data_IF_218924161182
#
_entry.id   IF_218924161182
#
_cell.length_a   1.000
_cell.length_b   1.000
_cell.length_c   1.000
_cell.angle_alpha   90.00
_cell.angle_beta   90.00
_cell.angle_gamma   90.00
#
_symmetry.space_group_name_H-M   'P 1'
#
loop_
_entity.id
_entity.type
_entity.pdbx_description
1 polymer ?
#
# COMPACT_ATOMS: atom_id res chain seq x y z
N UNK A 1 21.28 20.35 6.29
CA UNK A 1 21.08 19.62 7.57
C UNK A 1 19.83 18.24 7.12
N UNK A 2 20.63 17.35 7.60
CA UNK A 2 20.22 16.28 7.86
C UNK A 2 18.76 15.89 8.18
N UNK A 3 18.26 16.80 8.84
CA UNK A 3 16.84 16.85 9.54
C UNK A 3 15.73 16.71 8.58
N UNK A 4 15.98 17.55 7.41
CA UNK A 4 15.24 17.66 6.66
C UNK A 4 14.82 16.57 5.83
N UNK A 5 15.75 15.51 5.73
CA UNK A 5 15.98 14.37 4.87
C UNK A 5 14.95 13.13 5.44
N UNK A 6 14.87 13.22 6.91
CA UNK A 6 14.37 11.96 7.33
C UNK A 6 12.64 12.36 8.24
N UNK A 7 12.21 13.12 8.27
CA UNK A 7 10.63 14.26 8.42
C UNK A 7 9.67 13.44 8.42
N UNK A 8 9.66 12.73 7.70
CA UNK A 8 8.77 12.11 7.14
C UNK A 8 8.73 10.78 8.10
N UNK A 9 7.15 10.20 8.59
CA UNK A 9 7.04 9.22 9.78
C UNK A 9 6.12 8.13 9.46
N UNK A 10 6.46 6.90 9.60
CA UNK A 10 4.83 6.25 9.22
C UNK A 10 3.62 6.00 10.33
N UNK A 11 2.89 5.06 10.34
CA UNK A 11 2.27 4.84 11.21
C UNK A 11 2.42 4.19 13.00
N UNK A 12 3.77 3.70 12.84
CA UNK A 12 4.10 3.80 13.73
C UNK A 12 5.39 4.67 14.78
N UNK A 13 5.42 5.47 14.23
CA UNK A 13 6.38 6.62 14.56
C UNK A 13 7.95 6.46 13.79
N UNK A 14 8.33 5.55 13.19
CA UNK A 14 9.72 5.57 12.58
C UNK A 14 9.77 6.22 11.46
N UNK A 15 10.80 7.24 11.53
CA UNK A 15 11.40 7.84 10.23
C UNK A 15 12.29 6.97 9.53
N UNK A 16 12.20 7.73 8.52
CA UNK A 16 12.24 7.66 7.08
C UNK A 16 12.75 8.58 6.46
N UNK A 17 13.69 7.78 5.09
CA UNK A 17 14.37 9.16 4.15
C UNK A 17 13.19 9.42 3.33
N UNK A 18 13.34 10.72 2.75
CA UNK A 18 12.35 11.49 1.69
C UNK A 18 11.78 10.71 0.37
N UNK A 19 13.53 9.70 0.13
CA UNK A 19 13.76 9.21 -1.16
C UNK A 19 12.91 6.97 -0.93
N UNK A 20 12.90 7.66 0.26
CA UNK A 20 12.67 5.83 0.85
C UNK A 20 11.01 5.77 0.78
N UNK A 21 10.35 6.82 1.14
CA UNK A 21 8.76 7.59 0.59
C UNK A 21 8.46 7.92 -0.41
N UNK A 22 9.25 8.45 -1.95
CA UNK A 22 8.27 8.47 -3.17
C UNK A 22 8.96 6.66 -3.63
N UNK A 23 10.00 5.94 -3.18
CA UNK A 23 9.86 4.78 -3.92
C UNK A 23 8.86 3.82 -3.42
N UNK A 24 8.61 4.55 -2.07
CA UNK A 24 6.99 3.31 -1.75
C UNK A 24 6.01 4.02 -2.68
N UNK A 25 5.34 5.17 -2.31
CA UNK A 25 4.41 5.51 -3.15
C UNK A 25 4.32 5.58 -4.50
N UNK A 26 5.42 5.53 -5.52
CA UNK A 26 5.93 5.28 -6.35
C UNK A 26 5.30 4.01 -7.10
N UNK A 27 5.76 3.10 -6.34
CA UNK A 27 5.13 1.20 -6.34
C UNK A 27 4.16 0.59 -5.93
N UNK A 28 2.99 2.14 -5.13
CA UNK A 28 1.77 1.46 -5.32
C UNK A 28 1.22 1.58 -5.64
N UNK A 29 -0.19 0.49 -5.28
CA UNK A 29 -1.44 0.90 -6.29
C UNK A 29 -2.42 1.73 -5.66
N UNK A 30 -2.95 2.64 -6.65
CA UNK A 30 -3.92 3.73 -6.10
C UNK A 30 -4.76 2.81 -5.33
N UNK A 31 -5.26 3.68 -4.57
CA UNK A 31 -6.25 2.81 -3.31
C UNK A 31 -8.06 2.55 -4.27
N UNK A 32 -8.22 3.85 -5.44
CA UNK A 32 -9.10 3.27 -5.83
C UNK A 32 -9.13 1.96 -7.47
N UNK A 33 -7.77 1.26 -7.64
CA UNK A 33 -7.88 0.78 -8.21
C UNK A 33 -7.20 -0.53 -7.88
N UNK A 34 -6.72 -0.53 -6.55
CA UNK A 34 -6.64 -1.74 -5.69
C UNK A 34 -8.04 -2.99 -5.69
N UNK A 35 -8.97 -2.56 -5.89
CA UNK A 35 -10.11 -4.00 -5.91
C UNK A 35 -10.39 -4.47 -7.16
N UNK A 36 -9.79 -3.67 -8.08
CA UNK A 36 -10.84 -3.80 -9.81
C UNK A 36 -9.36 -4.43 -10.11
N UNK A 37 -8.30 -4.52 -10.26
CA UNK A 37 -7.20 -5.47 -9.86
C UNK A 37 -7.21 -6.65 -9.51
N UNK A 38 -7.07 -6.60 -8.36
CA UNK A 38 -7.95 -8.34 -7.63
C UNK A 38 -8.94 -8.50 -8.49
N UNK A 39 -9.78 -8.15 -8.65
CA UNK A 39 -10.89 -8.62 -9.46
C UNK A 39 -10.57 -9.57 -10.66
N UNK A 40 -9.58 -8.65 -11.45
CA UNK A 40 -9.08 -9.35 -12.68
C UNK A 40 -8.41 -10.28 -12.80
N UNK A 41 -7.14 -10.19 -12.06
CA UNK A 41 -6.59 -11.43 -12.15
C UNK A 41 -6.46 -12.25 -11.02
N UNK A 42 -7.25 -12.58 -10.06
CA UNK A 42 -7.36 -13.02 -8.64
C UNK A 42 -9.15 -13.04 -8.52
N UNK A 43 -9.74 -13.66 -9.44
CA UNK A 43 -11.50 -13.88 -9.23
C UNK A 43 -11.68 -14.81 -7.96
N UNK A 44 -10.75 -15.74 -7.65
CA UNK A 44 -11.18 -16.62 -6.80
C UNK A 44 -11.04 -15.74 -5.23
N UNK A 45 -10.76 -14.58 -5.05
CA UNK A 45 -10.62 -13.89 -3.43
C UNK A 45 -11.58 -13.10 -3.37
N UNK A 46 -12.42 -12.41 -4.71
CA UNK A 46 -13.74 -12.25 -4.75
C UNK A 46 -15.06 -12.88 -4.53
N UNK A 47 -14.73 -14.28 -4.53
CA UNK A 47 -15.97 -14.94 -4.37
C UNK A 47 -15.94 -15.02 -3.20
N UNK A 48 -17.06 -14.64 -2.36
CA UNK A 48 -17.50 -15.02 -1.09
C UNK A 48 -17.89 -16.65 -1.09
N UNK A 49 -16.48 -17.09 -1.21
CA UNK A 49 -17.62 -18.78 -0.75
C UNK A 49 -18.23 -18.63 0.76
N UNK A 50 -19.64 -19.03 0.67
CA UNK A 50 -20.69 -18.94 1.83
C UNK A 50 -19.63 -19.98 1.87
N UNK A 51 -19.36 -20.05 3.74
CA UNK A 51 -18.98 -20.98 4.38
C UNK A 51 -20.66 -21.56 4.42
N UNK A 52 -21.25 -22.58 3.82
CA UNK A 52 -22.30 -23.38 4.30
C UNK A 52 -21.41 -24.36 5.49
N UNK A 53 -22.30 -24.17 6.61
CA UNK A 53 -22.78 -24.82 7.48
C UNK A 53 -22.11 -23.91 8.79
#
# INVERSE_FOLDING_TARGET
DNTSKTRFRDYRGRRYAKDKQVARCGNAIPPPFAEALVRANLPGICQSEEIAA
#
